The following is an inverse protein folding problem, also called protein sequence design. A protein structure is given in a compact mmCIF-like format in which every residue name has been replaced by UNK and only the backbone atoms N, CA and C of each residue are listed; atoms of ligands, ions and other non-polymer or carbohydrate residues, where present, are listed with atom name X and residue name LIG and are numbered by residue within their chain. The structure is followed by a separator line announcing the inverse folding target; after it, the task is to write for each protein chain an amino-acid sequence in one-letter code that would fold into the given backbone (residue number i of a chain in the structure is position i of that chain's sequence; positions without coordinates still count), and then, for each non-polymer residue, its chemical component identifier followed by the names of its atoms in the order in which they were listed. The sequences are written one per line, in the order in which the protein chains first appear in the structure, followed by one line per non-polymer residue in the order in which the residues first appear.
data_IF_502707496085
#
_entry.id   IF_502707496085
#
_cell.length_a   1.000
_cell.length_b   1.000
_cell.length_c   1.000
_cell.angle_alpha   90.00
_cell.angle_beta   90.00
_cell.angle_gamma   90.00
#
_symmetry.space_group_name_H-M   'P 1'
#
loop_
_entity.id
_entity.type
_entity.pdbx_description
1 polymer ?
#
# COMPACT_ATOMS: atom_id res chain seq x y z
N UNK A 1 7.47 2.56 -1.96
CA UNK A 1 7.88 2.00 -0.59
C UNK A 1 8.41 0.50 -0.55
N UNK A 2 7.03 -0.09 -1.74
CA UNK A 2 6.99 -1.70 -1.62
C UNK A 2 7.65 -2.31 -2.25
N UNK A 3 8.67 -1.34 -3.64
CA UNK A 3 9.39 -2.10 -4.69
C UNK A 3 10.95 -3.12 -3.88
N UNK A 4 11.31 -1.76 -3.13
CA UNK A 4 12.59 -2.51 -2.67
C UNK A 4 12.59 -3.30 -1.55
N UNK A 5 11.38 -3.30 -0.92
CA UNK A 5 11.30 -4.38 0.26
C UNK A 5 10.79 -6.02 -0.35
N UNK A 6 10.02 -5.85 -1.79
CA UNK A 6 10.03 -6.73 -2.68
C UNK A 6 11.54 -7.69 -3.19
N UNK A 7 12.38 -6.81 -3.67
CA UNK A 7 13.16 -7.24 -4.56
C UNK A 7 14.85 -7.41 -3.49
N UNK A 8 14.65 -6.53 -2.83
CA UNK A 8 16.18 -6.46 -1.77
C UNK A 8 15.99 -7.30 -0.92
N UNK A 9 14.96 -7.45 -0.73
CA UNK A 9 15.21 -8.57 0.71
C UNK A 9 14.71 -9.65 0.84
N UNK A 10 15.29 -10.53 1.65
CA UNK A 10 15.40 -12.21 1.79
C UNK A 10 13.84 -12.72 1.35
N UNK A 11 13.92 -13.75 0.28
CA UNK A 11 12.33 -14.60 0.62
C UNK A 11 11.50 -14.91 1.23
N UNK A 12 12.08 -15.04 2.66
CA UNK A 12 11.34 -15.36 4.25
C UNK A 12 11.61 -14.47 4.67
N UNK A 13 12.24 -12.98 4.21
CA UNK A 13 12.00 -11.74 5.51
C UNK A 13 10.87 -11.21 5.41
N UNK A 14 11.22 -10.83 7.19
CA UNK A 14 9.32 -10.19 7.85
C UNK A 14 9.68 -9.18 6.93
N UNK A 15 9.97 -8.28 6.94
CA UNK A 15 9.51 -7.11 5.89
C UNK A 15 9.17 -7.28 4.41
N UNK A 16 9.53 -8.58 3.98
CA UNK A 16 8.78 -9.08 2.21
C UNK A 16 7.62 -9.61 2.01
N UNK A 17 7.56 -10.61 3.09
CA UNK A 17 6.21 -11.33 3.76
C UNK A 17 4.95 -10.02 4.20
N UNK A 18 5.61 -8.99 5.25
CA UNK A 18 4.53 -7.90 5.42
C UNK A 18 3.83 -7.37 4.27
N UNK A 19 4.99 -6.88 3.60
CA UNK A 19 4.54 -6.29 2.13
C UNK A 19 3.57 -7.21 1.41
N UNK A 20 3.97 -8.36 1.13
CA UNK A 20 2.96 -9.57 -0.01
C UNK A 20 1.76 -9.29 1.02
N UNK A 21 1.42 -9.38 2.20
CA UNK A 21 0.34 -9.77 2.96
C UNK A 21 -0.65 -8.60 2.81
N UNK A 22 -0.09 -7.45 2.50
CA UNK A 22 -0.45 -6.12 2.89
C UNK A 22 -0.89 -5.91 0.73
N UNK A 23 -0.22 -6.48 0.03
CA UNK A 23 -0.49 -6.11 -1.26
C UNK A 23 -1.91 -6.92 -1.47
N UNK A 24 -1.99 -8.53 -0.88
CA UNK A 24 -2.51 -9.35 -1.10
C UNK A 24 -4.33 -8.84 -0.86
N UNK A 25 -4.19 -8.26 0.38
CA UNK A 25 -5.59 -7.72 0.63
C UNK A 25 -5.81 -6.71 0.12
N UNK A 26 -4.69 -5.66 -0.29
CA UNK A 26 -5.29 -4.82 -0.99
C UNK A 26 -5.55 -5.09 -2.22
N UNK A 27 -5.36 -5.88 -3.68
CA UNK A 27 -5.54 -6.17 -4.40
C UNK A 27 -7.15 -7.20 -4.51
N UNK A 28 -6.99 -7.82 -3.14
CA UNK A 28 -8.50 -8.41 -2.91
C UNK A 28 -9.42 -7.29 -2.70
N UNK A 29 -9.45 -6.14 -2.32
CA UNK A 29 -10.73 -5.55 -1.61
C UNK A 29 -10.72 -4.28 -3.30
N UNK A 30 -9.46 -4.42 -4.30
CA UNK A 30 -9.77 -3.63 -5.34
C UNK A 30 -10.43 -4.57 -6.63
N UNK A 31 -9.92 -5.59 -6.33
CA UNK A 31 -10.92 -6.95 -7.32
C UNK A 31 -12.10 -6.63 -7.34
N UNK A 32 -12.74 -7.21 -6.30
CA UNK A 32 -14.14 -6.71 -5.57
C UNK A 32 -14.67 -5.49 -5.69
N UNK A 33 -13.91 -4.22 -5.59
CA UNK A 33 -14.70 -3.34 -5.69
C UNK A 33 -15.35 -3.05 -6.99
N UNK A 34 -14.53 -3.04 -8.21
CA UNK A 34 -14.47 -2.99 -9.56
C UNK A 34 -14.95 -4.28 -9.91
N UNK A 35 -15.67 -4.97 -9.54
CA UNK A 35 -16.51 -6.18 -10.07
C UNK A 35 -17.54 -5.90 -10.62
N UNK A 36 -18.51 -4.43 -9.97
CA UNK A 36 -19.77 -4.83 -10.67
C UNK A 36 -20.04 -3.75 -11.98
N UNK A 37 -18.57 -3.29 -12.37
CA UNK A 37 -17.96 -2.25 -13.06
C UNK A 37 -17.59 -3.05 -14.71
N UNK A 38 -16.47 -3.81 -14.05
CA UNK A 38 -15.97 -4.55 -14.89
C UNK A 38 -15.64 -6.14 -14.66
N UNK A 39 -17.02 -6.87 -15.16
CA UNK A 39 -16.88 -8.05 -14.16
C UNK A 39 -16.20 -9.39 -14.91
N UNK A 40 -15.75 -9.67 -16.58
CA UNK A 40 -14.67 -10.25 -17.35
C UNK A 40 -13.74 -10.02 -16.49
N UNK A 41 -12.88 -8.84 -16.28
CA UNK A 41 -11.46 -8.41 -15.71
C UNK A 41 -11.34 -8.93 -13.93
N UNK A 42 -12.89 -8.88 -13.48
CA UNK A 42 -12.70 -9.42 -12.13
C UNK A 42 -12.37 -10.65 -11.83
N UNK A 43 -13.57 -11.56 -12.54
CA UNK A 43 -13.25 -12.86 -12.91
C UNK A 43 -11.50 -13.66 -13.37
N UNK A 44 -11.67 -12.66 -14.54
CA UNK A 44 -10.07 -13.44 -14.78
C UNK A 44 -8.65 -12.77 -13.55
N UNK A 45 -9.07 -11.87 -12.99
CA UNK A 45 -7.84 -11.64 -12.08
C UNK A 45 -7.88 -12.42 -11.07
N UNK A 46 -8.82 -12.49 -10.40
CA UNK A 46 -9.58 -13.69 -9.30
C UNK A 46 -8.61 -14.95 -9.74
N UNK A 47 -9.06 -15.62 -11.15
CA UNK A 47 -8.59 -16.79 -11.43
C UNK A 47 -7.04 -16.59 -11.41
N UNK A 48 -6.35 -15.75 -11.70
CA UNK A 48 -5.04 -15.86 -11.27
C UNK A 48 -4.32 -15.60 -10.41
N UNK A 49 -5.57 -15.32 -9.29
CA UNK A 49 -4.69 -15.13 -7.25
C UNK A 49 -3.99 -16.57 -7.34
N UNK A 50 -2.59 -16.17 -6.67
CA UNK A 50 -1.66 -17.33 -6.35
C UNK A 50 -2.04 -17.70 -4.97
N UNK A 51 -3.14 -17.84 -4.64
CA UNK A 51 -3.55 -17.89 -2.89
C UNK A 51 -5.18 -18.60 -3.08
N UNK A 52 -4.99 -19.64 -2.91
CA UNK A 52 -6.45 -20.95 -3.16
C UNK A 52 -7.74 -20.11 -2.30
N UNK A 53 -8.85 -19.28 -2.79
CA UNK A 53 -9.74 -19.07 -2.23
C UNK A 53 -10.91 -20.46 -2.97
N UNK A 54 -11.46 -20.40 -1.55
CA UNK A 54 -12.05 -21.59 -2.20
C UNK A 54 -13.78 -22.44 -3.05
N UNK A 55 -14.06 -21.07 -3.75
CA UNK A 55 -14.64 -20.97 -4.23
C UNK A 55 -14.23 -20.50 -5.63
N UNK A 56 -14.97 -20.73 -6.75
CA UNK A 56 -15.07 -20.83 -7.82
C UNK A 56 -14.89 -19.33 -8.69
N UNK A 57 -15.24 -18.25 -8.29
CA UNK A 57 -15.10 -16.76 -8.62
C UNK A 57 -15.08 -15.81 -8.02
N UNK A 58 -15.13 -14.58 -8.61
CA UNK A 58 -15.20 -13.66 -7.42
C UNK A 58 -16.38 -13.06 -6.83
N UNK A 59 -17.35 -13.36 -7.63
CA UNK A 59 -19.12 -13.27 -7.51
C UNK A 59 -19.45 -14.04 -6.53
N UNK A 60 -18.70 -15.36 -6.49
CA UNK A 60 -19.05 -16.44 -5.25
C UNK A 60 -18.35 -16.03 -3.71
N UNK A 61 -17.73 -15.12 -3.50
CA UNK A 61 -17.07 -14.75 -2.17
C UNK A 61 -17.64 -13.55 -1.89
N UNK A 62 -18.67 -12.85 -1.79
CA UNK A 62 -19.21 -11.68 -1.43
C UNK A 62 -18.72 -10.98 -1.31
N UNK A 63 -18.62 -9.60 -0.31
CA UNK A 63 -18.51 -8.79 -0.54
C UNK A 63 -16.96 -8.55 -0.02
N UNK A 64 -16.07 -7.23 0.42
CA UNK A 64 -14.86 -7.06 0.79
C UNK A 64 -15.13 -7.17 2.59
N UNK A 65 -13.88 -7.74 3.13
CA UNK A 65 -14.37 -7.56 4.30
C UNK A 65 -12.94 -7.29 5.17
N UNK A 66 -13.09 -6.00 5.25
CA UNK A 66 -11.62 -4.86 6.60
C UNK A 66 -12.05 -5.19 7.52
N UNK A 67 -11.22 -5.19 8.61
CA UNK A 67 -10.99 -4.86 9.94
C UNK A 67 -10.78 -3.67 10.54
N UNK A 68 -11.92 -2.97 11.01
CA UNK A 68 -12.19 -1.93 11.54
C UNK A 68 -10.63 -1.73 12.46
N UNK A 69 -9.56 -2.51 12.65
CA UNK A 69 -8.81 -1.85 13.48
C UNK A 69 -7.60 -1.32 12.69
N UNK A 70 -7.65 -1.75 10.80
CA UNK A 70 -6.92 -1.32 9.92
C UNK A 70 -6.73 0.29 10.10
N UNK A 71 -7.98 0.95 10.29
CA UNK A 71 -8.35 2.49 10.31
C UNK A 71 -7.69 3.00 11.96
N UNK A 72 -6.37 3.80 11.17
CA UNK A 72 -5.18 4.82 12.10
C UNK A 72 -5.50 6.09 11.35
N UNK A 73 -6.02 7.17 11.93
CA UNK A 73 -5.94 8.40 11.42
C UNK A 73 -4.69 9.03 11.91
N UNK A 74 -4.32 8.60 12.37
CA UNK A 74 -2.50 9.45 12.85
C UNK A 74 -1.63 8.74 12.04
N UNK A 75 -1.88 7.93 11.84
CA UNK A 75 -1.19 7.03 10.41
C UNK A 75 -1.19 8.34 8.85
N UNK A 76 -2.36 7.89 8.77
CA UNK A 76 -3.29 8.77 7.55
C UNK A 76 -2.53 10.33 7.08
N UNK A 77 -2.72 11.02 8.42
CA UNK A 77 -2.38 12.48 8.92
C UNK A 77 -0.47 12.33 8.41
N UNK A 78 0.29 11.25 9.04
CA UNK A 78 1.65 11.20 8.89
C UNK A 78 2.01 11.18 7.56
N UNK A 79 1.09 10.19 6.66
CA UNK A 79 1.92 9.60 5.63
C UNK A 79 0.92 10.34 4.19
N UNK A 80 0.29 11.73 4.65
CA UNK A 80 -0.09 12.40 4.07
C UNK A 80 0.78 13.84 3.87
N UNK A 81 1.30 14.46 5.27
CA UNK A 81 2.43 15.27 5.53
C UNK A 81 3.70 15.04 4.68
N UNK A 82 4.19 13.17 4.94
CA UNK A 82 5.07 12.62 4.17
C UNK A 82 5.07 13.03 2.32
N UNK A 83 3.94 12.63 2.03
CA UNK A 83 3.32 12.94 0.65
C UNK A 83 3.66 14.32 0.48
N UNK A 84 3.47 15.32 0.78
CA UNK A 84 2.98 16.71 0.60
C UNK A 84 4.87 16.89 1.18
N UNK A 85 5.48 16.48 1.57
CA UNK A 85 7.57 17.11 1.56
C UNK A 85 8.01 16.29 0.12
N UNK A 86 7.46 14.78 -0.22
CA UNK A 86 7.99 14.29 -0.88
C UNK A 86 7.70 15.41 -2.36
N UNK A 87 6.41 15.80 -2.65
CA UNK A 87 5.95 15.97 -3.77
C UNK A 87 6.94 17.28 -3.97
N UNK A 88 6.58 18.20 -3.02
CA UNK A 88 7.22 19.69 -2.75
C UNK A 88 8.78 19.39 -3.49
N UNK A 89 9.44 18.33 -3.09
CA UNK A 89 10.55 18.02 -2.71
C UNK A 89 11.31 17.91 -4.35
N UNK A 90 10.30 17.01 -4.78
CA UNK A 90 10.18 16.29 -6.30
C UNK A 90 10.28 17.48 -7.52
N UNK A 91 9.44 18.47 -7.32
CA UNK A 91 8.71 19.84 -7.60
C UNK A 91 9.73 20.50 -7.61
N UNK A 92 10.78 20.76 -6.44
CA UNK A 92 11.65 21.44 -7.19
C UNK A 92 13.17 20.85 -7.29
N UNK A 93 13.16 19.60 -7.94
CA UNK A 93 14.75 18.88 -8.28
C UNK A 93 13.96 18.59 -9.97
N UNK A 94 13.19 18.90 -10.55
CA UNK A 94 12.47 18.32 -11.94
C UNK A 94 13.55 18.05 -12.59
N UNK A 95 13.54 17.34 -13.29
CA UNK A 95 14.32 16.60 -14.29
C UNK A 95 16.10 16.17 -13.90
N UNK A 96 16.04 15.73 -12.90
CA UNK A 96 17.30 15.72 -11.74
C UNK A 96 17.18 14.30 -10.74
N UNK A 97 18.17 13.80 -10.88
CA UNK A 97 18.21 12.42 -10.07
C UNK A 97 17.97 12.70 -8.44
N UNK A 98 17.00 12.48 -7.82
CA UNK A 98 16.50 12.11 -6.01
C UNK A 98 17.76 11.46 -5.81
N UNK A 99 18.62 10.67 -6.12
CA UNK A 99 19.76 10.13 -5.56
C UNK A 99 20.94 11.00 -5.12
N UNK A 100 21.24 12.26 -5.87
CA UNK A 100 22.06 13.00 -6.23
C UNK A 100 21.93 14.19 -4.93
N UNK A 101 20.72 14.09 -3.54
CA UNK A 101 20.57 14.93 -3.11
C UNK A 101 20.18 13.99 -1.57
N UNK A 102 20.93 15.22 -0.04
CA UNK A 102 20.54 14.58 1.00
C UNK A 102 19.37 15.59 1.52
N UNK A 103 18.32 14.73 2.19
CA UNK A 103 17.37 15.62 2.34
C UNK A 103 17.48 15.54 4.27
N UNK A 104 17.36 17.14 4.98
CA UNK A 104 17.51 16.75 6.20
C UNK A 104 15.77 17.06 6.74
N UNK A 105 15.09 16.65 7.11
CA UNK A 105 13.80 17.21 7.56
C UNK A 105 13.98 17.28 9.19
N UNK A 106 13.70 18.40 9.55
CA UNK A 106 13.62 18.88 11.19
C UNK A 106 12.06 19.20 11.82
N UNK A 107 11.26 18.42 12.68
CA UNK A 107 10.39 18.05 13.08
C UNK A 107 10.98 18.68 14.49
N UNK A 108 9.38 19.65 15.26
CA UNK A 108 10.03 19.69 16.38
C UNK A 108 9.41 18.53 17.32
N UNK A 109 9.82 17.87 18.47
CA UNK A 109 9.29 16.88 18.80
C UNK A 109 7.83 16.53 19.61
N UNK A 110 7.31 16.93 20.06
CA UNK A 110 6.27 17.19 20.65
C UNK A 110 5.20 16.67 19.70
N UNK A 111 5.24 17.33 18.00
CA UNK A 111 4.75 17.23 16.89
C UNK A 111 4.61 15.43 16.36
N UNK A 112 5.82 14.73 16.45
CA UNK A 112 6.12 13.81 16.05
C UNK A 112 5.36 12.78 16.86
N UNK A 113 5.19 12.65 18.25
CA UNK A 113 4.75 12.09 19.34
C UNK A 113 3.63 11.72 18.80
N UNK A 114 2.76 12.88 18.85
CA UNK A 114 1.20 13.07 18.16
C UNK A 114 0.86 12.72 16.60
N UNK A 115 1.57 12.03 15.62
CA UNK A 115 1.67 11.53 14.67
C UNK A 115 1.83 10.48 14.69
N UNK A 116 2.24 9.49 15.83
CA UNK A 116 2.79 8.24 15.88
C UNK A 116 1.82 7.77 17.18
N UNK A 117 0.63 8.50 17.63
CA UNK A 117 -0.76 7.65 18.50
C UNK A 117 -1.90 7.61 17.66
#
# INVERSE_FOLDING_TARGET
LSVPRLYCEEEKGAKRRSCQTVLAEALDAVVRSFAPILPHLAEEVFQYLPYKKGSEGVFRTGWINTSSAWKKPGIEEAIEGACAMRDSFLGSITGKNASEYDVVIVIEPGLLFELME
#
